data_IF_333762685453
#
_entry.id   IF_333762685453
#
_cell.length_a   1.000
_cell.length_b   1.000
_cell.length_c   1.000
_cell.angle_alpha   90.00
_cell.angle_beta   90.00
_cell.angle_gamma   90.00
#
_symmetry.space_group_name_H-M   'P 1'
#
loop_
_entity.id
_entity.type
_entity.pdbx_description
1 polymer ?
#
# COMPACT_ATOMS: atom_id res chain seq x y z
N UNK A 1 -37.04 -13.83 4.64
CA UNK A 1 -35.68 -14.56 4.51
C UNK A 1 -34.53 -13.08 5.23
N UNK A 2 -33.43 -14.02 6.12
CA UNK A 2 -32.70 -13.51 6.67
C UNK A 2 -31.51 -12.59 5.56
N UNK A 3 -31.47 -11.64 5.88
CA UNK A 3 -30.43 -10.22 5.31
C UNK A 3 -29.34 -10.73 5.11
N UNK A 4 -28.23 -10.86 4.56
CA UNK A 4 -27.20 -11.74 4.77
C UNK A 4 -26.34 -10.66 5.77
N UNK A 5 -25.59 -11.23 6.71
CA UNK A 5 -24.50 -10.40 7.73
C UNK A 5 -23.50 -9.33 6.62
N UNK A 6 -23.55 -8.00 7.16
CA UNK A 6 -22.84 -6.90 6.46
C UNK A 6 -21.41 -7.41 6.20
N UNK A 7 -20.64 -7.11 5.44
CA UNK A 7 -19.25 -7.45 5.15
C UNK A 7 -18.00 -6.70 6.21
N UNK A 8 -17.61 -7.10 6.89
CA UNK A 8 -17.15 -7.01 7.94
C UNK A 8 -15.42 -5.92 7.72
N UNK A 9 -15.74 -4.92 7.72
CA UNK A 9 -13.98 -4.27 7.08
C UNK A 9 -13.12 -3.61 8.26
N UNK A 10 -11.88 -3.83 8.15
CA UNK A 10 -10.90 -3.19 8.74
C UNK A 10 -10.32 -1.85 8.18
N UNK A 11 -10.12 -0.60 8.27
CA UNK A 11 -9.64 0.56 7.84
C UNK A 11 -8.46 0.63 8.36
N UNK A 12 -7.38 0.56 7.58
CA UNK A 12 -5.79 0.84 8.38
C UNK A 12 -5.32 2.33 6.66
N UNK A 13 -5.30 3.10 7.60
CA UNK A 13 -4.62 4.23 7.10
C UNK A 13 -3.81 5.55 8.19
N UNK A 14 -2.67 6.01 7.77
CA UNK A 14 -2.03 6.68 8.64
C UNK A 14 -2.95 8.53 8.84
N UNK A 15 -3.15 8.61 7.64
CA UNK A 15 -4.17 10.01 7.34
C UNK A 15 -5.52 9.99 8.49
N UNK A 16 -5.35 10.28 9.49
CA UNK A 16 -6.66 10.43 9.86
C UNK A 16 -7.34 10.95 9.60
N UNK A 17 -7.61 12.27 8.63
CA UNK A 17 -9.04 12.94 7.80
C UNK A 17 -9.29 11.75 6.46
N UNK A 18 -8.63 10.98 5.93
CA UNK A 18 -8.97 10.25 4.91
C UNK A 18 -9.40 9.07 5.46
N UNK A 19 -9.18 8.20 6.77
CA UNK A 19 -9.69 7.22 7.38
C UNK A 19 -11.10 7.69 7.90
N UNK A 20 -11.11 8.52 8.66
CA UNK A 20 -12.30 9.06 9.24
C UNK A 20 -13.80 9.55 7.97
N UNK A 21 -13.25 10.05 7.14
CA UNK A 21 -14.14 10.44 5.94
C UNK A 21 -14.45 8.65 5.02
N UNK A 22 -13.42 7.61 4.90
CA UNK A 22 -13.98 6.44 4.19
C UNK A 22 -14.80 5.91 5.60
N UNK A 23 -14.23 5.75 6.86
CA UNK A 23 -15.14 5.19 7.63
C UNK A 23 -16.67 5.44 7.23
N UNK A 24 -16.82 7.05 7.92
CA UNK A 24 -18.19 7.62 7.44
C UNK A 24 -19.18 7.09 6.19
N UNK A 25 -18.47 7.53 4.90
CA UNK A 25 -18.63 7.03 3.85
C UNK A 25 -19.79 5.86 3.47
N UNK A 26 -18.46 4.69 4.28
CA UNK A 26 -18.39 3.36 4.28
C UNK A 26 -19.80 3.06 5.00
N UNK A 27 -20.08 3.49 6.12
CA UNK A 27 -21.54 3.25 7.24
C UNK A 27 -22.93 3.87 6.67
N UNK A 28 -22.61 4.34 5.40
CA UNK A 28 -24.08 4.68 4.95
C UNK A 28 -24.39 3.60 4.01
N UNK A 29 -23.72 2.55 3.41
CA UNK A 29 -24.11 1.37 3.18
C UNK A 29 -24.64 0.04 3.86
N UNK A 30 -25.82 -0.34 3.78
CA UNK A 30 -26.45 -0.84 4.38
C UNK A 30 -25.84 -2.47 4.49
N UNK A 31 -25.06 -2.82 3.96
CA UNK A 31 -24.60 -4.21 3.51
C UNK A 31 -22.71 -4.17 4.01
N UNK A 32 -22.31 -3.63 4.25
CA UNK A 32 -20.55 -2.97 5.16
C UNK A 32 -20.80 -2.13 6.22
N UNK A 33 -20.07 -3.17 7.25
CA UNK A 33 -19.83 -2.66 8.77
C UNK A 33 -18.47 -2.44 8.63
N UNK A 34 -18.12 -1.38 8.93
CA UNK A 34 -16.31 -0.95 9.64
C UNK A 34 -15.81 -1.04 10.90
N UNK A 35 -15.64 -2.38 11.03
CA UNK A 35 -15.65 -3.07 12.62
C UNK A 35 -13.91 -2.73 13.34
N UNK A 36 -13.24 -2.09 12.53
CA UNK A 36 -12.35 -1.66 13.20
C UNK A 36 -11.48 -0.94 12.05
N UNK A 37 -10.90 0.39 12.73
CA UNK A 37 -9.84 1.53 12.35
C UNK A 37 -8.35 1.36 12.80
N UNK A 38 -7.30 1.53 11.96
CA UNK A 38 -5.46 1.58 12.84
C UNK A 38 -5.31 2.54 12.00
N UNK A 39 -4.75 3.26 12.88
CA UNK A 39 -3.45 4.35 11.99
C UNK A 39 -1.96 4.01 11.69
N UNK A 40 -1.38 2.73 11.79
CA UNK A 40 -0.47 2.31 11.92
C UNK A 40 -0.26 0.75 11.19
N UNK A 41 0.47 -0.07 10.69
CA UNK A 41 0.46 -1.84 10.47
C UNK A 41 0.78 -1.98 11.64
N UNK A 42 1.39 -1.95 12.50
CA UNK A 42 1.39 -2.66 13.78
C UNK A 42 -0.04 -2.86 14.51
N UNK A 43 -0.63 -1.46 14.44
CA UNK A 43 -2.35 -1.41 15.27
C UNK A 43 -2.65 -1.98 14.51
N UNK A 44 -3.02 -2.54 12.96
CA UNK A 44 -3.76 -3.16 11.88
C UNK A 44 -3.92 -4.48 12.20
N UNK A 45 -2.28 -5.02 12.47
CA UNK A 45 -2.49 -6.33 12.80
C UNK A 45 -3.26 -6.54 14.18
N UNK A 46 -2.89 -5.82 14.85
CA UNK A 46 -3.68 -6.38 16.32
C UNK A 46 -5.37 -6.04 16.25
N UNK A 47 -5.78 -4.89 15.02
CA UNK A 47 -6.80 -4.68 15.35
C UNK A 47 -8.22 -6.17 14.60
N UNK A 48 -7.21 -6.61 13.62
CA UNK A 48 -7.33 -7.75 12.83
C UNK A 48 -7.61 -8.90 13.18
N UNK A 49 -6.76 -8.89 14.25
CA UNK A 49 -7.09 -10.11 15.11
C UNK A 49 -8.29 -10.30 16.23
N UNK A 50 -8.21 -8.93 16.60
CA UNK A 50 -9.68 -8.88 17.66
C UNK A 50 -10.72 -8.43 16.99
N UNK A 51 -11.00 -7.98 15.99
CA UNK A 51 -12.27 -8.00 15.67
C UNK A 51 -12.77 -8.71 14.14
N UNK A 52 -11.62 -10.06 13.98
CA UNK A 52 -11.95 -10.77 12.66
C UNK A 52 -12.32 -10.35 10.99
N UNK A 53 -11.41 -9.21 10.47
CA UNK A 53 -12.73 -8.74 9.48
C UNK A 53 -12.36 -9.48 8.26
N UNK A 54 -13.79 -9.27 7.44
CA UNK A 54 -13.89 -10.25 5.63
C UNK A 54 -12.74 -9.38 4.68
N UNK A 55 -12.53 -7.86 5.02
CA UNK A 55 -11.65 -7.21 4.25
C UNK A 55 -10.90 -6.48 5.18
N UNK A 56 -9.70 -6.15 5.00
CA UNK A 56 -8.72 -5.18 5.25
C UNK A 56 -8.37 -4.10 4.16
N UNK A 57 -8.77 -2.87 4.26
CA UNK A 57 -8.44 -2.26 3.05
C UNK A 57 -7.29 -1.14 4.06
N UNK A 58 -6.09 -1.12 3.37
CA UNK A 58 -4.54 -1.05 4.10
C UNK A 58 -3.97 0.29 3.24
N UNK A 59 -3.92 1.51 3.60
CA UNK A 59 -2.78 2.16 2.81
C UNK A 59 -1.76 1.50 2.71
N UNK A 60 -1.14 1.57 1.54
CA UNK A 60 0.52 1.30 1.56
C UNK A 60 1.30 1.81 2.21
N UNK A 61 1.25 3.02 2.46
CA UNK A 61 2.57 3.69 3.38
C UNK A 61 1.68 3.74 4.63
N UNK A 62 2.19 3.43 5.47
CA UNK A 62 2.00 3.67 7.29
C UNK A 62 3.34 3.49 8.15
N UNK A 63 3.08 4.10 9.73
CA UNK A 63 4.25 3.25 10.15
C UNK A 63 4.64 1.99 10.67
N UNK A 64 5.52 1.60 10.83
CA UNK A 64 6.13 0.35 11.43
C UNK A 64 5.97 -0.80 10.73
N UNK A 65 5.22 -0.80 9.84
CA UNK A 65 4.82 -1.96 8.43
C UNK A 65 4.30 -1.10 7.64
N UNK A 66 4.77 -1.46 6.07
CA UNK A 66 3.59 -1.08 5.24
C UNK A 66 2.55 -1.89 4.99
N UNK A 67 1.26 -1.42 3.67
CA UNK A 67 0.16 -1.67 3.70
C UNK A 67 0.69 -3.45 3.05
N UNK A 68 1.72 -3.81 2.26
CA UNK A 68 2.05 -5.22 1.75
C UNK A 68 2.35 -5.99 3.12
N UNK A 69 3.13 -5.66 3.40
CA UNK A 69 4.07 -6.47 4.59
C UNK A 69 2.50 -6.45 6.23
N UNK A 70 1.73 -5.59 5.89
CA UNK A 70 0.44 -6.05 6.62
C UNK A 70 -0.15 -7.13 5.91
N UNK A 71 -0.76 -7.26 4.94
CA UNK A 71 -1.10 -8.05 3.90
C UNK A 71 -0.16 -9.47 3.86
N UNK A 72 0.83 -9.31 3.59
CA UNK A 72 1.67 -10.59 4.09
C UNK A 72 1.42 -11.35 5.15
N UNK A 73 1.23 -10.51 6.42
CA UNK A 73 1.26 -11.31 7.97
C UNK A 73 -0.11 -11.81 7.93
N UNK A 74 -1.27 -10.95 7.61
CA UNK A 74 -2.88 -11.18 7.83
C UNK A 74 -2.88 -12.13 6.67
N UNK A 75 -2.64 -12.66 5.50
CA UNK A 75 -2.70 -14.06 5.28
C UNK A 75 -2.32 -15.18 5.71
N UNK A 76 -1.02 -14.59 6.34
CA UNK A 76 -1.05 -16.06 7.49
C UNK A 76 -1.85 -16.33 9.00
N UNK A 77 -2.14 -14.67 9.20
CA UNK A 77 -2.89 -14.92 10.48
C UNK A 77 -4.20 -15.28 10.38
N UNK A 78 -5.37 -14.92 9.35
CA UNK A 78 -6.16 -14.72 8.84
C UNK A 78 -6.42 -14.88 7.35
N UNK A 79 -6.28 -16.56 7.04
CA UNK A 79 -6.67 -16.98 5.71
C UNK A 79 -7.96 -15.94 4.91
N UNK A 80 -9.32 -16.30 5.78
CA UNK A 80 -10.18 -15.79 5.29
C UNK A 80 -10.38 -14.40 5.29
N UNK A 81 -9.64 -13.81 5.45
CA UNK A 81 -9.53 -12.05 5.72
C UNK A 81 -8.58 -11.42 3.88
N UNK A 82 -9.74 -10.99 3.02
CA UNK A 82 -8.97 -10.64 2.07
C UNK A 82 -8.21 -8.94 2.22
N UNK A 83 -7.27 -8.72 1.20
CA UNK A 83 -6.62 -7.32 1.24
C UNK A 83 -6.96 -6.63 0.78
N UNK A 84 -6.87 -5.51 0.72
CA UNK A 84 -7.30 -4.35 -0.41
C UNK A 84 -6.06 -3.03 -0.28
N UNK A 85 -4.89 -2.83 -1.28
CA UNK A 85 -4.61 -1.51 -0.73
C UNK A 85 -5.11 -0.13 -1.80
N UNK A 86 -4.94 0.68 -0.82
CA UNK A 86 -5.40 1.90 -1.49
C UNK A 86 -4.00 2.91 -1.22
N UNK A 87 -3.60 3.40 -2.14
CA UNK A 87 -2.19 4.18 -2.48
C UNK A 87 -2.69 5.40 -2.76
N UNK A 88 -2.22 6.80 -2.41
CA UNK A 88 -2.02 8.15 -2.88
C UNK A 88 -0.87 7.93 -3.95
N UNK A 89 -0.06 7.19 -4.06
CA UNK A 89 0.62 7.17 -5.13
C UNK A 89 0.95 5.37 -5.95
N UNK A 90 0.23 5.53 -6.37
CA UNK A 90 0.25 3.66 -7.00
C UNK A 90 1.89 3.26 -8.31
N UNK A 91 3.08 3.30 -7.99
CA UNK A 91 3.73 2.92 -8.65
C UNK A 91 3.58 1.42 -8.53
N UNK A 92 4.68 1.37 -10.04
CA UNK A 92 4.59 -0.04 -10.64
C UNK A 92 5.15 -1.24 -9.85
N UNK A 93 6.24 -0.85 -8.71
CA UNK A 93 6.76 -2.05 -8.31
C UNK A 93 5.89 -2.66 -6.95
N UNK A 94 5.07 -1.21 -6.46
CA UNK A 94 4.46 -1.68 -5.29
C UNK A 94 2.84 -2.80 -5.91
N UNK A 95 2.21 -2.70 -7.13
CA UNK A 95 1.57 -3.44 -7.66
C UNK A 95 1.70 -5.03 -7.65
N UNK A 96 3.02 -5.17 -8.91
CA UNK A 96 3.46 -6.83 -8.47
C UNK A 96 3.61 -7.24 -7.48
N UNK A 97 4.58 -6.75 -6.26
CA UNK A 97 4.55 -6.82 -4.88
C UNK A 97 3.12 -7.67 -3.90
N UNK A 98 2.14 -6.36 -4.22
CA UNK A 98 0.74 -6.97 -3.71
C UNK A 98 0.31 -7.84 -3.98
N UNK A 99 -0.03 -7.64 -5.60
CA UNK A 99 -0.24 -9.37 -6.42
C UNK A 99 0.43 -10.46 -6.19
N UNK A 100 1.65 -10.76 -5.36
CA UNK A 100 2.45 -11.70 -5.46
C UNK A 100 1.97 -12.11 -3.35
N UNK A 101 1.67 -10.77 -3.04
CA UNK A 101 1.35 -11.77 -1.70
C UNK A 101 -0.04 -12.00 -1.17
N UNK A 102 -0.78 -12.02 -2.45
CA UNK A 102 -2.45 -12.07 -2.84
C UNK A 102 -3.18 -11.37 -2.33
N UNK A 103 -2.77 -9.66 -1.96
CA UNK A 103 -3.40 -8.90 -2.92
C UNK A 103 -4.85 -8.31 -3.81
N UNK A 104 -5.98 -8.36 -3.24
CA UNK A 104 -7.28 -8.62 -4.18
C UNK A 104 -7.54 -7.24 -4.54
N UNK A 105 -7.19 -6.14 -4.22
CA UNK A 105 -7.71 -4.97 -4.51
C UNK A 105 -6.52 -4.21 -4.43
N UNK A 106 -6.46 -3.36 -5.68
CA UNK A 106 -5.08 -2.24 -5.53
C UNK A 106 -5.59 -0.82 -6.58
N UNK A 107 -6.16 -0.13 -5.96
CA UNK A 107 -6.84 1.10 -6.23
C UNK A 107 -6.06 2.72 -5.20
N UNK A 108 -6.40 3.44 -6.55
CA UNK A 108 -5.77 5.47 -5.86
C UNK A 108 -6.91 5.56 -5.20
N UNK A 109 -6.23 6.23 -4.10
CA UNK A 109 -7.04 7.14 -2.41
C UNK A 109 -8.02 8.12 -3.50
N UNK A 110 -7.70 8.67 -4.72
CA UNK A 110 -9.11 9.33 -5.47
C UNK A 110 -10.37 8.36 -6.12
N UNK A 111 -10.20 7.26 -5.71
CA UNK A 111 -11.29 6.58 -6.01
C UNK A 111 -12.56 7.01 -5.08
N UNK A 112 -13.88 7.20 -5.62
CA UNK A 112 -15.17 7.91 -4.90
C UNK A 112 -15.48 6.38 -4.13
N UNK A 113 -16.40 6.94 -3.06
CA UNK A 113 -16.79 6.33 -2.13
C UNK A 113 -17.52 5.18 -2.22
N UNK A 114 -18.53 5.07 -3.70
CA UNK A 114 -19.43 4.42 -3.83
C UNK A 114 -18.51 3.72 -4.92
N UNK A 115 -17.80 3.63 -5.36
CA UNK A 115 -16.81 2.68 -6.23
C UNK A 115 -15.96 1.69 -4.96
N UNK A 116 -15.33 2.46 -4.18
CA UNK A 116 -14.77 1.56 -3.33
C UNK A 116 -15.81 0.51 -2.82
N UNK A 117 -16.95 0.82 -2.63
CA UNK A 117 -17.29 0.00 -1.73
C UNK A 117 -18.35 -0.78 -2.96
N UNK A 118 -18.35 -0.87 -3.97
CA UNK A 118 -18.66 -1.99 -5.55
C UNK A 118 -17.44 -2.76 -5.10
N UNK A 119 -15.81 -2.29 -5.05
CA UNK A 119 -14.93 -3.30 -5.19
C UNK A 119 -15.16 -3.95 -4.13
N UNK A 120 -15.25 -3.57 -2.55
CA UNK A 120 -15.36 -4.28 -1.65
C UNK A 120 -16.19 -5.56 -2.06
N UNK A 121 -17.33 -5.68 -2.61
CA UNK A 121 -18.52 -6.01 -3.01
C UNK A 121 -17.85 -7.50 -3.71
N UNK A 122 -17.02 -7.12 -4.83
CA UNK A 122 -16.26 -7.42 -5.90
C UNK A 122 -15.49 -8.88 -4.94
N UNK A 123 -14.59 -7.85 -3.93
CA UNK A 123 -13.40 -8.80 -3.23
C UNK A 123 -13.96 -9.37 -2.69
N UNK A 124 -15.26 -9.39 -1.94
CA UNK A 124 -15.74 -10.39 -0.65
C UNK A 124 -16.62 -11.59 -1.54
N UNK A 125 -16.85 -10.84 -2.56
CA UNK A 125 -17.39 -12.32 -3.70
C UNK A 125 -16.10 -13.48 -4.19
N UNK A 126 -14.71 -13.28 -3.82
CA UNK A 126 -13.82 -13.48 -4.71
C UNK A 126 -12.93 -13.23 -5.74
N UNK A 127 -13.47 -12.27 -5.96
CA UNK A 127 -12.98 -11.21 -7.71
C UNK A 127 -11.85 -10.68 -7.20
N UNK A 128 -11.06 -9.94 -8.26
CA UNK A 128 -9.67 -8.86 -7.98
C UNK A 128 -10.58 -7.74 -8.82
N UNK A 129 -10.10 -6.53 -8.18
CA UNK A 129 -9.63 -5.31 -8.99
C UNK A 129 -8.02 -4.56 -8.78
N UNK A 130 -7.81 -4.25 -9.86
CA UNK A 130 -7.01 -3.51 -9.90
C UNK A 130 -7.10 -2.34 -10.83
N UNK A 131 -6.75 -1.23 -10.43
CA UNK A 131 -7.56 -0.09 -11.30
C UNK A 131 -6.48 -0.17 -12.37
N UNK A 132 -7.29 0.54 -13.69
CA UNK A 132 -6.73 0.53 -14.69
C UNK A 132 -5.34 0.80 -15.31
N UNK A 133 -5.23 2.36 -14.52
CA UNK A 133 -4.07 3.18 -15.02
C UNK A 133 -3.13 2.71 -14.34
N UNK A 134 -2.83 2.31 -12.92
CA UNK A 134 -1.79 1.85 -12.32
C UNK A 134 -1.77 0.04 -13.06
N UNK A 135 -1.95 -0.28 -13.77
CA UNK A 135 -2.01 -1.70 -14.46
C UNK A 135 -1.29 -1.38 -15.30
N UNK A 136 -1.36 -0.50 -16.66
CA UNK A 136 -1.05 0.19 -17.09
C UNK A 136 0.48 0.71 -17.26
N UNK A 137 0.34 1.47 -16.20
CA UNK A 137 1.76 1.95 -15.57
C UNK A 137 2.63 0.92 -15.13
N UNK A 138 1.98 -0.10 -14.59
CA UNK A 138 2.93 -1.48 -14.04
C UNK A 138 3.28 -2.17 -15.35
N UNK A 139 2.52 -1.97 -16.19
CA UNK A 139 3.06 -3.28 -17.49
C UNK A 139 4.29 -2.36 -18.23
N UNK A 140 4.08 -1.15 -18.46
CA UNK A 140 4.72 -0.22 -18.60
C UNK A 140 6.50 -0.01 -18.45
N UNK A 141 6.54 -0.28 -17.48
CA UNK A 141 7.59 0.32 -16.28
C UNK A 141 8.78 -0.85 -16.58
N UNK A 142 8.16 -2.08 -16.65
CA UNK A 142 9.34 -3.33 -16.63
C UNK A 142 9.19 -3.66 -15.74
N UNK A 143 10.67 -4.79 -15.57
CA UNK A 143 11.06 -5.17 -14.60
C UNK A 143 12.16 -3.97 -13.85
N UNK A 144 11.89 -3.77 -12.47
CA UNK A 144 13.20 -3.00 -12.05
C UNK A 144 14.12 -4.07 -11.01
N UNK A 145 15.27 -3.51 -11.07
CA UNK A 145 16.74 -3.90 -10.93
C UNK A 145 16.35 -3.79 -9.09
N UNK A 146 15.90 -2.61 -8.94
CA UNK A 146 15.89 -1.81 -7.50
C UNK A 146 15.07 -3.11 -6.83
N UNK A 147 15.46 -3.09 -5.26
CA UNK A 147 14.72 -4.03 -4.08
C UNK A 147 13.77 -2.71 -3.97
N UNK A 148 12.33 -3.05 -3.26
CA UNK A 148 11.81 -2.35 -2.43
C UNK A 148 12.32 -0.99 -1.73
N UNK A 149 13.03 -1.75 -0.44
CA UNK A 149 13.89 -0.26 0.01
C UNK A 149 15.06 0.27 -0.19
N UNK A 150 15.12 -0.18 -1.51
CA UNK A 150 15.92 0.89 -2.47
C UNK A 150 15.27 1.79 -2.93
N UNK A 151 14.01 1.34 -3.75
CA UNK A 151 13.13 2.30 -4.37
C UNK A 151 12.14 3.06 -3.27
N UNK A 152 12.32 2.92 -2.33
CA UNK A 152 11.75 3.71 -1.08
C UNK A 152 12.82 4.94 -0.71
N UNK A 153 13.93 4.44 -0.47
CA UNK A 153 15.04 5.47 -0.05
C UNK A 153 15.18 6.40 -1.29
N UNK A 154 15.35 5.41 -2.58
CA UNK A 154 15.72 6.60 -3.85
C UNK A 154 14.52 7.32 -4.03
N UNK A 155 13.26 7.36 -3.41
CA UNK A 155 12.11 8.44 -4.26
C UNK A 155 12.54 9.33 -2.79
N UNK A 156 12.47 9.37 -1.87
CA UNK A 156 12.64 9.82 -0.87
C UNK A 156 13.97 10.70 -1.01
N UNK A 157 15.06 10.94 -1.85
CA UNK A 157 15.73 11.40 -2.02
C UNK A 157 15.26 12.07 -3.94
N UNK A 158 14.47 12.13 -3.92
CA UNK A 158 14.07 12.67 -5.30
C UNK A 158 13.81 13.67 -5.54
N UNK A 159 13.05 14.21 -4.39
CA UNK A 159 13.19 15.40 -4.02
C UNK A 159 13.84 16.56 -3.05
N UNK A 160 14.84 15.89 -3.02
CA UNK A 160 16.82 16.77 -2.70
C UNK A 160 16.75 16.31 -1.29
N UNK A 161 15.68 15.52 -0.26
CA UNK A 161 15.72 15.52 0.75
C UNK A 161 17.41 15.21 1.35
N UNK A 162 17.33 15.06 2.78
CA UNK A 162 19.05 15.10 2.72
C UNK A 162 19.38 13.87 3.52
N UNK A 163 20.59 13.26 3.54
CA UNK A 163 20.08 11.32 4.25
C UNK A 163 19.38 11.80 5.87
N UNK A 164 19.84 12.76 6.80
CA UNK A 164 19.11 12.61 7.81
C UNK A 164 17.54 12.57 7.38
N UNK A 165 17.18 13.48 6.64
CA UNK A 165 15.60 13.50 6.74
C UNK A 165 15.28 12.26 5.82
N UNK A 166 15.83 11.64 5.06
CA UNK A 166 15.27 10.49 4.25
C UNK A 166 15.44 9.31 5.85
N UNK A 167 16.43 9.19 6.71
CA UNK A 167 16.83 8.59 7.87
C UNK A 167 15.70 8.43 8.75
N UNK A 168 15.12 9.87 9.01
CA UNK A 168 14.05 10.12 9.86
C UNK A 168 12.36 9.20 8.95
N UNK A 169 12.13 10.00 7.91
CA UNK A 169 10.98 9.56 7.32
C UNK A 169 10.86 8.29 6.80
N UNK A 170 11.79 6.91 6.87
CA UNK A 170 11.66 5.90 6.64
C UNK A 170 12.18 4.66 8.10
N UNK A 171 12.13 5.58 9.26
CA UNK A 171 12.62 4.94 10.08
C UNK A 171 13.83 4.58 10.24
N UNK A 172 15.18 4.46 9.73
CA UNK A 172 16.44 4.08 9.27
C UNK A 172 17.38 4.77 9.71
N UNK A 173 18.88 4.24 10.13
CA UNK A 173 19.78 4.81 10.10
C UNK A 173 20.20 5.41 9.19
N UNK A 174 21.45 6.52 9.18
CA UNK A 174 21.75 7.23 8.15
C UNK A 174 22.71 6.32 7.62
N UNK A 175 23.21 5.39 8.05
CA UNK A 175 24.17 4.62 7.57
C UNK A 175 23.53 3.87 6.80
N UNK A 176 22.13 3.24 6.88
CA UNK A 176 21.34 2.03 5.83
C UNK A 176 21.26 2.85 5.12
N UNK A 177 20.51 3.87 5.14
CA UNK A 177 19.83 4.63 3.64
C UNK A 177 21.05 4.96 3.03
N UNK A 178 22.71 5.83 3.45
CA UNK A 178 23.57 5.35 2.61
C UNK A 178 23.78 4.28 1.89
N UNK A 179 23.71 2.97 2.44
CA UNK A 179 23.70 2.01 1.79
C UNK A 179 23.16 1.44 0.78
N UNK A 180 21.35 1.93 0.51
CA UNK A 180 20.81 1.82 -0.36
C UNK A 180 20.85 2.56 -1.13
N UNK A 181 21.51 3.95 -1.21
CA UNK A 181 21.59 4.87 -1.97
C UNK A 181 22.64 4.48 -2.85
N UNK A 182 23.67 3.99 -2.34
CA UNK A 182 24.44 3.45 -2.84
C UNK A 182 24.58 2.37 -3.68
N UNK A 183 23.41 1.29 -3.47
CA UNK A 183 23.29 -0.03 -3.89
C UNK A 183 22.65 0.28 -5.32
N UNK A 184 21.55 1.44 -4.87
CA UNK A 184 20.57 1.43 -6.22
C UNK A 184 21.29 2.45 -6.91
N UNK A 185 22.27 3.15 -6.97
CA UNK A 185 23.04 3.84 -8.09
C UNK A 185 23.74 2.99 -8.49
N UNK A 186 24.32 1.79 -8.07
CA UNK A 186 25.43 0.67 -8.53
C UNK A 186 24.71 -0.03 -9.72
N UNK A 187 23.50 -0.58 -9.26
CA UNK A 187 22.10 -1.45 -9.56
C UNK A 187 21.81 -0.65 -11.21
N UNK A 188 21.65 0.70 -10.85
CA UNK A 188 21.32 1.52 -12.33
C UNK A 188 22.24 1.96 -13.39
N UNK A 189 23.67 1.50 -12.56
CA UNK A 189 24.88 2.10 -13.37
C UNK A 189 25.28 3.27 -13.73
N UNK A 190 24.36 4.50 -12.76
CA UNK A 190 24.40 5.77 -12.25
C UNK A 190 25.63 5.87 -11.81
N UNK A 191 25.82 7.61 -12.46
CA UNK A 191 27.30 8.28 -11.45
C UNK A 191 26.92 8.78 -10.30
N UNK A 192 25.83 8.88 -9.92
CA UNK A 192 25.72 9.77 -8.34
C UNK A 192 24.15 9.34 -8.53
N UNK A 193 23.36 9.78 -7.38
CA UNK A 193 22.32 9.82 -6.63
C UNK A 193 21.36 10.33 -7.29
N UNK A 194 21.15 11.25 -8.20
CA UNK A 194 20.48 12.09 -8.63
C UNK A 194 20.80 11.51 -10.17
N UNK A 195 21.52 11.04 -10.47
CA UNK A 195 21.29 10.46 -12.25
C UNK A 195 20.34 9.08 -11.74
N UNK A 196 20.47 8.19 -10.58
CA UNK A 196 19.92 7.33 -10.50
C UNK A 196 18.44 7.64 -10.11
N UNK A 197 18.07 8.79 -9.65
CA UNK A 197 16.93 9.05 -9.46
C UNK A 197 15.46 9.58 -10.49
N UNK A 198 16.52 10.12 -12.31
CA UNK A 198 16.95 10.48 -13.23
C UNK A 198 16.18 9.32 -14.12
N UNK A 199 17.15 8.07 -14.06
CA UNK A 199 17.27 6.93 -14.77
C UNK A 199 15.83 6.16 -13.97
N UNK A 200 15.48 5.85 -12.98
CA UNK A 200 14.57 5.91 -11.88
C UNK A 200 12.76 6.11 -12.11
N UNK A 201 13.01 7.16 -12.71
CA UNK A 201 11.77 8.25 -13.13
C UNK A 201 11.71 7.97 -14.57
N UNK A 202 12.69 8.20 -15.05
CA UNK A 202 12.68 7.66 -17.15
C UNK A 202 11.73 6.17 -17.09
N UNK A 203 11.89 5.28 -16.12
CA UNK A 203 11.53 4.00 -16.10
C UNK A 203 10.34 3.66 -15.22
N UNK A 204 9.54 4.69 -14.54
CA UNK A 204 8.39 4.43 -13.98
C UNK A 204 8.57 3.75 -12.39
N UNK A 205 9.91 3.60 -12.52
CA UNK A 205 10.51 2.52 -10.93
C UNK A 205 10.23 3.73 -9.74
N UNK A 206 10.23 4.80 -9.33
CA UNK A 206 10.21 6.03 -8.61
C UNK A 206 8.89 6.99 -9.23
#
# INVERSE_FOLDING_TARGET
MTDPAPVRVLLADDEHLIRGALAALLSLEEDIAVVAQAASGPEALAMAEAHQPDIAVLDLQMPGLDGIEVATRLRALLPDCRCMIVTGHGRPGYLKRALEVGVRGFLPKTVSAADLAGIIRTVRAGGRYVDPELAADAISAGETPLTPRETDVLELAADGTSIAGIAERASLSQGTVRNYLSSAVAKLGAENRHAAVRIAREHGWI
#
